data_IF_563573543199
#
_entry.id   IF_563573543199
#
_cell.length_a   1.000
_cell.length_b   1.000
_cell.length_c   1.000
_cell.angle_alpha   90.00
_cell.angle_beta   90.00
_cell.angle_gamma   90.00
#
_symmetry.space_group_name_H-M   'P 1'
#
loop_
_entity.id
_entity.type
_entity.pdbx_description
1 polymer ?
#
# COMPACT_ATOMS: atom_id res chain seq x y z
N UNK A 1 -15.58 1.34 13.26
CA UNK A 1 -15.17 1.51 12.10
C UNK A 1 -15.28 0.01 11.41
N UNK A 2 -15.56 0.01 10.02
CA UNK A 2 -16.14 -0.90 9.36
C UNK A 2 -15.09 -0.77 8.09
N UNK A 3 -14.25 -2.18 7.79
CA UNK A 3 -13.69 -2.19 6.51
C UNK A 3 -14.20 -3.42 5.88
N UNK A 4 -14.34 -2.86 4.93
CA UNK A 4 -15.01 -4.00 3.47
C UNK A 4 -13.63 -4.35 2.18
N UNK A 5 -14.01 -4.97 1.56
CA UNK A 5 -12.86 -5.76 0.94
C UNK A 5 -13.76 -5.39 -0.57
N UNK A 6 -13.54 -5.04 -1.86
CA UNK A 6 -14.46 -4.69 -2.75
C UNK A 6 -13.41 -5.62 -3.56
N UNK A 7 -13.79 -7.08 -4.10
CA UNK A 7 -13.10 -7.74 -5.34
C UNK A 7 -13.39 -7.08 -6.43
N UNK A 8 -11.91 -7.39 -7.73
CA UNK A 8 -12.28 -6.91 -8.40
C UNK A 8 -11.88 -7.51 -9.25
N UNK A 9 -12.73 -8.70 -10.31
CA UNK A 9 -12.64 -9.65 -10.89
C UNK A 9 -12.21 -8.85 -12.53
N UNK A 10 -11.19 -9.59 -12.68
CA UNK A 10 -10.33 -9.10 -14.46
C UNK A 10 -8.72 -8.38 -14.43
N UNK A 11 -7.59 -9.45 -14.74
CA UNK A 11 -6.34 -8.86 -14.73
C UNK A 11 -6.50 -8.31 -16.26
N UNK A 12 -6.90 -7.36 -16.55
CA UNK A 12 -6.53 -6.96 -18.03
C UNK A 12 -5.23 -6.26 -18.13
N UNK A 13 -4.61 -6.95 -18.83
CA UNK A 13 -3.07 -5.93 -18.91
C UNK A 13 -3.05 -4.65 -19.73
N UNK A 14 -2.95 -3.34 -19.03
CA UNK A 14 -3.12 -2.03 -19.60
C UNK A 14 -3.10 -1.34 -18.88
N UNK A 15 -3.81 0.04 -19.21
CA UNK A 15 -3.88 1.04 -18.73
C UNK A 15 -5.80 1.29 -18.26
N UNK A 16 -5.87 0.07 -18.49
CA UNK A 16 -7.79 -0.04 -18.48
C UNK A 16 -8.29 -0.55 -17.44
N UNK A 17 -7.01 -1.40 -17.12
CA UNK A 17 -7.18 -2.46 -15.67
C UNK A 17 -7.89 -1.95 -14.16
N UNK A 18 -8.23 -0.25 -13.55
CA UNK A 18 -8.75 0.33 -12.79
C UNK A 18 -10.04 0.74 -13.09
N UNK A 19 -10.91 0.53 -14.34
CA UNK A 19 -11.89 1.14 -14.90
C UNK A 19 -12.93 0.25 -14.37
N UNK A 20 -12.58 -1.15 -14.12
CA UNK A 20 -13.37 -1.99 -13.54
C UNK A 20 -13.23 -1.96 -11.87
N UNK A 21 -12.51 -1.91 -11.70
CA UNK A 21 -12.33 -1.36 -10.32
C UNK A 21 -13.36 -0.24 -9.40
N UNK A 22 -13.16 0.75 -10.25
CA UNK A 22 -13.79 1.82 -9.81
C UNK A 22 -15.57 1.53 -9.98
N UNK A 23 -16.08 0.79 -11.11
CA UNK A 23 -17.30 0.52 -11.09
C UNK A 23 -17.47 -0.62 -10.29
N UNK A 24 -16.81 -1.24 -9.93
CA UNK A 24 -17.11 -2.07 -8.48
C UNK A 24 -17.14 -1.38 -7.34
N UNK A 25 -15.95 -0.21 -7.09
CA UNK A 25 -16.80 0.32 -6.07
C UNK A 25 -17.90 1.10 -6.33
N UNK A 26 -18.34 1.73 -7.14
CA UNK A 26 -19.27 2.71 -7.39
C UNK A 26 -20.65 1.69 -7.49
N UNK A 27 -20.53 0.27 -7.57
CA UNK A 27 -21.83 -0.92 -7.17
C UNK A 27 -22.19 -0.87 -5.93
N UNK A 28 -20.48 -0.63 -5.24
CA UNK A 28 -20.43 -1.15 -3.56
C UNK A 28 -21.29 -0.08 -2.93
N UNK A 29 -20.65 1.06 -3.07
CA UNK A 29 -21.20 2.54 -2.69
C UNK A 29 -22.77 2.93 -2.87
N UNK A 30 -23.28 2.23 -3.86
CA UNK A 30 -24.53 2.24 -4.21
C UNK A 30 -25.55 1.57 -3.33
N UNK A 31 -25.15 0.37 -3.33
CA UNK A 31 -25.59 -1.26 -2.23
C UNK A 31 -25.93 -0.98 -0.94
N UNK A 32 -25.06 0.31 -0.41
CA UNK A 32 -24.94 0.43 0.86
C UNK A 32 -25.54 1.87 1.18
N UNK A 33 -26.57 2.49 1.22
CA UNK A 33 -27.00 3.90 1.58
C UNK A 33 -26.93 4.21 2.43
N UNK A 34 -26.97 3.35 3.56
CA UNK A 34 -26.85 3.31 5.17
C UNK A 34 -25.69 4.10 5.05
N UNK A 35 -24.19 4.13 4.35
CA UNK A 35 -23.45 4.65 4.68
C UNK A 35 -23.58 6.54 4.21
N UNK A 36 -24.44 6.88 3.98
CA UNK A 36 -24.63 8.24 3.83
C UNK A 36 -23.95 9.31 4.59
N UNK A 37 -23.24 10.49 4.74
CA UNK A 37 -22.88 11.37 5.50
C UNK A 37 -21.60 10.17 6.07
N UNK A 38 -21.33 9.28 5.83
CA UNK A 38 -19.86 8.71 6.47
C UNK A 38 -18.47 8.87 6.12
N UNK A 39 -17.62 9.03 6.89
CA UNK A 39 -15.90 9.08 6.01
C UNK A 39 -15.97 8.03 5.65
N UNK A 40 -15.60 8.16 4.03
CA UNK A 40 -14.62 7.01 3.54
C UNK A 40 -13.11 7.25 3.48
N UNK A 41 -12.63 6.16 3.99
CA UNK A 41 -11.46 5.77 3.60
C UNK A 41 -10.84 4.52 2.52
N UNK A 42 -10.36 4.82 1.12
CA UNK A 42 -9.99 3.91 -0.03
C UNK A 42 -8.25 3.70 0.44
N UNK A 43 -8.48 2.27 0.42
CA UNK A 43 -7.18 1.79 0.58
C UNK A 43 -7.10 0.96 -1.14
N UNK A 44 -5.98 1.91 -1.94
CA UNK A 44 -5.31 1.31 -3.17
C UNK A 44 -5.06 -0.35 -3.45
N UNK A 45 -5.22 -0.98 -4.11
CA UNK A 45 -4.60 -2.42 -4.39
C UNK A 45 -2.90 -1.91 -4.71
N UNK A 46 -1.83 -2.46 -4.64
CA UNK A 46 -0.70 -2.25 -5.66
C UNK A 46 -0.78 -2.17 -6.86
N UNK A 47 -1.55 -3.16 -7.11
CA UNK A 47 -1.70 -2.82 -8.97
C UNK A 47 -1.97 -2.24 -9.83
N UNK A 48 -2.78 -0.64 -8.95
CA UNK A 48 -3.32 0.16 -9.59
C UNK A 48 -1.93 1.34 -9.34
N UNK A 49 -0.82 1.42 -8.01
CA UNK A 49 -0.21 2.27 -7.98
C UNK A 49 1.40 1.58 -8.54
N UNK A 50 1.80 2.51 -9.02
CA UNK A 50 3.63 2.73 -8.82
C UNK A 50 4.39 3.33 -7.83
N UNK A 51 5.32 2.81 -7.64
CA UNK A 51 6.46 3.58 -6.58
C UNK A 51 7.77 3.87 -7.21
N UNK A 52 8.12 4.83 -6.67
CA UNK A 52 9.66 5.24 -7.06
C UNK A 52 10.18 5.58 -5.81
N UNK A 53 11.81 5.35 -5.74
CA UNK A 53 12.60 6.18 -4.62
C UNK A 53 13.29 7.47 -5.20
N UNK A 54 13.24 8.30 -4.70
CA UNK A 54 13.36 9.63 -5.11
C UNK A 54 14.65 9.81 -4.65
N UNK A 55 16.08 9.76 -5.01
CA UNK A 55 17.21 10.46 -4.16
C UNK A 55 16.49 11.90 -3.15
N UNK A 56 17.36 11.89 -2.34
CA UNK A 56 17.86 13.35 -1.24
C UNK A 56 18.22 14.23 -2.51
N UNK A 57 17.94 15.17 -2.88
CA UNK A 57 18.81 16.11 -3.41
C UNK A 57 19.11 17.56 -2.44
N UNK A 58 20.53 18.11 -1.87
CA UNK A 58 20.53 19.23 -1.19
C UNK A 58 20.38 20.69 -2.45
N UNK A 59 19.93 20.29 -3.59
CA UNK A 59 19.99 21.67 -4.72
C UNK A 59 18.53 22.03 -4.56
N UNK A 60 17.32 20.64 -4.26
CA UNK A 60 15.64 21.13 -4.10
C UNK A 60 15.48 22.18 -2.75
N UNK A 61 14.85 22.94 -2.92
CA UNK A 61 14.63 23.39 -1.75
C UNK A 61 13.53 24.08 -1.14
N UNK A 62 12.45 22.94 -1.88
CA UNK A 62 11.04 22.95 -1.97
C UNK A 62 10.25 21.23 -2.61
N UNK A 63 8.95 21.31 -1.60
CA UNK A 63 8.36 20.17 -2.15
C UNK A 63 7.97 20.38 -3.72
N UNK A 64 7.71 21.51 -4.41
CA UNK A 64 7.28 21.36 -5.34
C UNK A 64 8.88 21.06 -6.21
N UNK A 65 9.68 21.32 -5.89
CA UNK A 65 11.00 20.94 -6.88
C UNK A 65 11.02 19.32 -6.73
N UNK A 66 10.78 19.12 -5.70
CA UNK A 66 10.83 17.22 -5.18
C UNK A 66 10.12 16.93 -5.87
N UNK A 67 8.80 17.05 -6.24
CA UNK A 67 7.64 16.56 -6.95
C UNK A 67 8.04 16.59 -8.74
N UNK A 68 8.76 18.06 -8.77
CA UNK A 68 9.32 18.04 -10.36
C UNK A 68 9.86 16.62 -10.70
N UNK A 69 10.59 16.54 -9.85
CA UNK A 69 11.92 15.10 -9.97
C UNK A 69 11.08 13.91 -9.56
N UNK A 70 10.54 13.70 -9.14
CA UNK A 70 9.47 12.63 -8.70
C UNK A 70 9.17 12.01 -10.12
N UNK A 71 8.29 13.26 -10.63
CA UNK A 71 7.80 13.27 -12.06
C UNK A 71 8.45 12.77 -13.00
N UNK A 72 9.85 13.46 -13.20
CA UNK A 72 11.21 12.79 -14.09
C UNK A 72 11.48 11.30 -13.61
N UNK A 73 11.04 11.00 -12.24
CA UNK A 73 11.90 9.68 -12.12
C UNK A 73 10.47 8.90 -12.68
N UNK A 74 9.51 9.09 -12.79
CA UNK A 74 8.30 8.06 -13.38
C UNK A 74 8.31 7.65 -14.51
N UNK A 75 8.95 9.22 -15.68
CA UNK A 75 8.78 9.70 -16.68
C UNK A 75 9.90 8.70 -17.41
N UNK A 76 11.27 8.61 -17.21
CA UNK A 76 12.32 7.72 -17.25
C UNK A 76 11.85 6.33 -16.75
N UNK A 77 10.87 5.89 -15.77
CA UNK A 77 11.09 4.77 -15.88
C UNK A 77 9.36 3.73 -16.68
N UNK A 78 8.51 4.64 -16.76
CA UNK A 78 7.71 4.53 -17.47
C UNK A 78 7.16 5.07 -18.32
N UNK A 79 7.76 6.15 -19.46
CA UNK A 79 7.21 6.57 -20.29
C UNK A 79 6.47 7.28 -20.24
N UNK A 80 6.16 7.83 -21.79
CA UNK A 80 5.10 8.98 -21.48
C UNK A 80 3.62 8.74 -21.22
N UNK A 81 3.35 7.99 -20.56
CA UNK A 81 1.81 7.12 -19.78
C UNK A 81 2.29 7.85 -18.28
N UNK A 82 3.32 8.25 -17.90
CA UNK A 82 3.51 9.01 -16.61
C UNK A 82 2.61 10.25 -16.29
N UNK A 83 2.54 11.15 -17.34
CA UNK A 83 2.21 12.08 -18.06
C UNK A 83 0.75 12.29 -17.15
N UNK A 84 0.21 11.31 -16.82
CA UNK A 84 -1.11 11.57 -16.51
C UNK A 84 -1.77 10.74 -15.72
N UNK A 85 -0.26 10.84 -14.56
CA UNK A 85 -0.20 10.40 -13.24
C UNK A 85 -0.57 11.69 -12.08
N UNK A 86 -1.30 11.22 -10.87
CA UNK A 86 -1.46 11.60 -9.52
C UNK A 86 -0.41 11.60 -8.98
N UNK A 87 0.65 12.06 -8.94
CA UNK A 87 1.57 11.99 -7.92
C UNK A 87 1.82 12.41 -6.72
N UNK A 88 2.15 11.63 -5.66
CA UNK A 88 1.91 11.61 -4.46
C UNK A 88 3.59 11.18 -3.75
N UNK A 89 4.05 12.03 -2.69
CA UNK A 89 5.18 11.95 -2.38
C UNK A 89 5.29 12.53 -0.64
N UNK A 90 5.76 11.21 0.03
CA UNK A 90 6.35 11.23 1.18
C UNK A 90 7.56 11.55 1.72
N UNK A 91 7.66 13.07 2.42
CA UNK A 91 8.71 14.02 2.68
C UNK A 91 9.15 13.82 3.85
N UNK A 92 10.06 12.41 3.79
CA UNK A 92 10.69 11.84 4.86
C UNK A 92 12.00 12.77 5.08
N UNK A 93 13.13 12.39 6.11
CA UNK A 93 13.84 13.08 7.11
C UNK A 93 14.87 13.54 5.99
N UNK A 94 15.63 15.16 5.99
CA UNK A 94 16.54 15.54 5.09
C UNK A 94 17.83 14.40 4.96
N UNK A 95 18.21 14.38 4.05
CA UNK A 95 19.15 13.26 3.49
C UNK A 95 19.19 11.61 3.21
N UNK A 96 17.92 11.73 3.65
CA UNK A 96 17.27 10.35 2.76
C UNK A 96 16.58 9.94 1.99
N UNK A 97 16.31 9.05 0.98
CA UNK A 97 15.37 8.78 -0.07
C UNK A 97 13.58 9.17 0.36
N UNK A 98 13.29 9.83 -0.72
CA UNK A 98 11.63 9.88 -0.63
C UNK A 98 10.60 8.91 -1.66
N UNK A 99 9.87 7.53 -0.83
CA UNK A 99 9.01 7.48 -1.75
C UNK A 99 8.12 8.27 -2.30
N UNK A 100 7.66 7.86 -3.87
CA UNK A 100 6.76 8.63 -4.30
C UNK A 100 5.99 7.35 -4.91
N UNK A 101 4.46 7.82 -4.83
CA UNK A 101 3.87 6.95 -5.47
C UNK A 101 2.55 7.82 -6.37
N UNK A 102 2.20 7.12 -7.56
CA UNK A 102 1.44 7.40 -8.54
C UNK A 102 0.63 6.54 -9.17
N UNK A 103 -0.62 6.88 -9.31
CA UNK A 103 -1.74 6.34 -9.92
C UNK A 103 -2.51 6.92 -10.99
N UNK A 104 -3.01 6.91 -12.07
CA UNK A 104 -3.98 7.37 -12.62
C UNK A 104 -4.80 8.31 -12.59
N UNK A 105 -4.54 9.33 -12.98
CA UNK A 105 -5.33 10.42 -12.55
C UNK A 105 -7.07 10.36 -12.74
N UNK A 106 -7.58 9.85 -13.94
CA UNK A 106 -8.86 9.13 -14.32
C UNK A 106 -9.10 8.41 -12.80
N UNK A 107 -8.54 7.54 -12.46
CA UNK A 107 -9.17 6.81 -11.57
C UNK A 107 -9.19 7.32 -9.84
N UNK A 108 -7.86 8.51 -10.20
CA UNK A 108 -8.76 9.14 -8.47
C UNK A 108 -9.69 10.03 -8.80
N UNK A 109 -10.63 10.96 -9.97
CA UNK A 109 -11.23 11.35 -10.35
C UNK A 109 -12.67 10.47 -10.33
N UNK A 110 -12.55 9.08 -10.47
CA UNK A 110 -14.18 8.60 -10.25
C UNK A 110 -14.21 8.27 -8.99
N UNK A 111 -13.13 7.57 -8.20
CA UNK A 111 -12.80 7.37 -6.76
C UNK A 111 -13.70 8.67 -6.36
N UNK A 112 -13.65 9.81 -6.32
CA UNK A 112 -13.78 10.94 -5.64
C UNK A 112 -15.56 11.42 -6.36
N UNK A 113 -15.63 11.30 -7.42
CA UNK A 113 -17.13 11.08 -8.21
C UNK A 113 -18.03 10.09 -7.40
N UNK A 114 -17.34 8.62 -7.26
CA UNK A 114 -18.62 7.68 -6.47
C UNK A 114 -18.65 8.18 -5.24
N UNK A 115 -17.51 8.71 -4.39
CA UNK A 115 -17.47 9.00 -3.47
C UNK A 115 -19.04 9.73 -3.34
N UNK A 116 -18.60 11.15 -3.79
CA UNK A 116 -20.22 12.30 -4.00
C UNK A 116 -21.39 11.51 -4.34
N UNK A 117 -21.14 11.07 -4.85
CA UNK A 117 -22.33 10.73 -5.65
C UNK A 117 -23.26 9.61 -4.74
N UNK A 118 -22.68 8.68 -3.80
CA UNK A 118 -22.76 8.21 -2.62
C UNK A 118 -23.05 9.39 -1.33
N UNK A 119 -22.80 10.69 -1.20
CA UNK A 119 -22.95 11.25 -0.03
C UNK A 119 -22.04 10.88 0.70
N UNK A 120 -20.79 10.13 0.83
CA UNK A 120 -19.46 10.06 1.76
C UNK A 120 -18.80 11.18 1.31
N UNK A 121 -17.57 11.74 2.76
CA UNK A 121 -16.89 12.35 2.74
C UNK A 121 -15.37 11.62 2.63
N UNK A 122 -15.51 11.79 1.41
CA UNK A 122 -13.69 10.96 0.95
C UNK A 122 -12.76 12.19 1.82
N UNK A 123 -11.84 11.23 2.45
CA UNK A 123 -10.82 11.46 3.79
C UNK A 123 -9.33 11.44 2.93
N UNK A 124 -9.43 10.16 2.36
CA UNK A 124 -8.25 9.50 1.82
C UNK A 124 -7.96 8.58 1.38
N UNK A 125 -7.36 8.14 0.04
CA UNK A 125 -6.84 7.51 -0.69
C UNK A 125 -5.80 7.07 -0.50
N UNK A 126 -5.32 5.66 -0.44
CA UNK A 126 -3.94 5.31 0.22
C UNK A 126 -3.16 4.20 -0.62
N UNK A 127 -1.91 4.44 -1.14
CA UNK A 127 -1.88 2.40 -1.56
C UNK A 127 -1.45 2.06 -0.21
N UNK A 128 -2.08 0.21 -0.57
CA UNK A 128 -1.88 -0.53 0.11
C UNK A 128 -0.19 -0.87 1.10
N UNK A 129 0.35 -0.75 0.27
CA UNK A 129 1.87 -0.81 0.93
C UNK A 129 2.19 0.65 1.74
N UNK A 130 1.63 1.67 1.67
CA UNK A 130 1.87 2.96 2.46
C UNK A 130 1.07 2.45 3.71
N UNK A 131 -0.33 2.45 3.11
CA UNK A 131 -1.61 2.33 4.34
C UNK A 131 -0.92 1.45 5.46
N UNK A 132 -0.18 0.17 4.79
CA UNK A 132 0.16 -1.18 5.87
C UNK A 132 1.22 -0.99 6.19
N UNK A 133 2.51 -0.07 5.69
CA UNK A 133 3.41 0.14 6.44
C UNK A 133 3.46 1.75 7.47
N UNK A 134 2.74 2.30 7.20
CA UNK A 134 2.21 3.43 8.16
C UNK A 134 1.43 2.22 9.30
N UNK A 135 1.17 1.70 9.19
CA UNK A 135 0.22 0.59 10.55
C UNK A 135 1.03 -0.23 11.43
N UNK A 136 1.92 -0.66 10.51
CA UNK A 136 3.40 -1.78 11.17
C UNK A 136 4.66 -1.55 11.25
N UNK A 137 4.85 -0.01 10.87
CA UNK A 137 6.44 0.58 11.43
C UNK A 137 7.15 0.30 12.39
N UNK A 138 5.86 0.34 13.80
CA UNK A 138 6.62 0.61 15.25
C UNK A 138 7.19 -1.04 15.44
N UNK A 139 6.84 -2.12 15.00
CA UNK A 139 7.25 -3.76 14.31
C UNK A 139 8.25 -3.62 13.58
N UNK A 140 8.81 -2.80 12.93
CA UNK A 140 10.14 -2.91 12.54
C UNK A 140 10.94 -2.79 13.24
N UNK A 141 12.04 -3.27 13.22
CA UNK A 141 13.28 -3.70 14.48
C UNK A 141 15.01 -4.04 13.99
N UNK A 142 14.56 -4.35 12.80
CA UNK A 142 16.30 -4.67 11.98
C UNK A 142 16.51 -3.79 11.81
N UNK A 143 18.34 -3.77 11.60
CA UNK A 143 18.50 -2.47 10.62
C UNK A 143 18.38 -2.53 9.46
N UNK A 144 18.33 -4.22 8.54
CA UNK A 144 17.32 -3.99 7.83
C UNK A 144 16.63 -5.59 7.29
N UNK A 145 15.57 -4.72 6.78
CA UNK A 145 14.98 -5.91 6.44
C UNK A 145 13.68 -5.61 5.66
N UNK A 146 13.00 -6.91 4.80
CA UNK A 146 12.12 -6.64 4.03
C UNK A 146 10.76 -6.71 4.44
N UNK A 147 9.98 -5.55 4.20
CA UNK A 147 8.17 -5.75 4.68
C UNK A 147 7.34 -5.67 3.02
N UNK A 148 6.65 -6.81 2.92
CA UNK A 148 6.27 -7.05 1.58
C UNK A 148 5.03 -7.68 1.58
N UNK A 149 3.82 -7.33 1.08
CA UNK A 149 2.07 -7.27 0.45
C UNK A 149 2.14 -8.04 -0.19
N UNK A 150 1.06 -8.95 0.10
CA UNK A 150 1.24 -10.08 -1.06
C UNK A 150 -0.79 -9.90 -1.50
N UNK A 151 -0.97 -9.84 -2.53
CA UNK A 151 -2.22 -9.62 -3.38
C UNK A 151 -2.30 -10.67 -4.51
N UNK A 152 -3.36 -11.24 -4.84
CA UNK A 152 -3.59 -11.74 -5.86
C UNK A 152 -2.57 -11.76 -7.16
N UNK A 153 -1.68 -12.82 -7.57
CA UNK A 153 -1.11 -12.31 -8.51
C UNK A 153 -0.18 -10.86 -8.58
N UNK A 154 0.22 -10.45 -7.68
CA UNK A 154 1.46 -9.21 -7.11
C UNK A 154 1.90 -9.40 -5.56
N UNK A 155 2.92 -9.18 -5.62
CA UNK A 155 4.39 -9.44 -4.77
C UNK A 155 4.61 -7.33 -4.25
N UNK A 156 4.54 -6.24 -3.44
CA UNK A 156 4.71 -5.82 -3.51
C UNK A 156 5.89 -5.36 -2.07
N UNK A 157 7.07 -5.34 -2.51
CA UNK A 157 8.24 -5.43 -1.12
C UNK A 157 8.76 -3.99 -0.83
N UNK A 158 9.25 -3.20 -0.23
CA UNK A 158 10.01 -2.55 0.72
C UNK A 158 11.14 -3.02 1.33
N UNK A 159 12.94 -3.29 0.80
CA UNK A 159 13.25 -2.83 1.84
C UNK A 159 13.89 -1.71 2.68
N UNK A 160 13.89 -2.00 3.70
CA UNK A 160 14.06 -0.75 4.77
C UNK A 160 15.18 -1.08 5.72
N UNK A 161 15.68 0.24 5.61
CA UNK A 161 17.18 -0.17 6.65
C UNK A 161 16.40 0.64 7.87
N UNK A 162 17.26 1.01 8.61
CA UNK A 162 17.37 1.48 9.92
C UNK A 162 16.77 3.27 9.82
N UNK A 163 15.46 3.43 9.88
CA UNK A 163 14.69 5.24 8.93
C UNK A 163 14.57 5.03 8.30
N UNK A 164 15.21 4.08 6.86
CA UNK A 164 14.80 4.53 5.80
C UNK A 164 14.55 3.59 4.53
N UNK A 165 14.08 4.34 3.73
CA UNK A 165 13.54 3.51 2.72
C UNK A 165 15.22 3.09 1.84
N UNK A 166 15.39 2.08 0.95
CA UNK A 166 16.74 1.27 0.52
C UNK A 166 15.54 0.87 -1.07
N UNK A 167 14.63 0.07 -0.85
CA UNK A 167 14.33 0.21 -2.17
C UNK A 167 12.98 -0.34 -2.12
N UNK A 168 12.05 -0.28 -3.23
CA UNK A 168 10.51 -0.78 -3.68
C UNK A 168 10.72 -1.69 -4.66
N UNK A 169 10.09 -2.90 -4.54
CA UNK A 169 9.92 -3.85 -5.94
C UNK A 169 8.78 -4.33 -5.89
N UNK A 170 8.20 -4.42 -7.16
CA UNK A 170 6.79 -4.78 -7.69
C UNK A 170 7.07 -6.42 -8.38
N UNK A 171 6.26 -7.28 -8.10
CA UNK A 171 6.68 -8.58 -8.55
C UNK A 171 5.05 -9.29 -9.14
N UNK A 172 4.85 -9.49 -10.19
CA UNK A 172 3.52 -9.60 -10.67
C UNK A 172 4.37 -11.57 -10.59
N UNK A 173 2.91 -12.17 -9.59
CA UNK A 173 3.12 -13.44 -9.37
C UNK A 173 2.13 -14.18 -10.28
N UNK A 174 2.69 -15.45 -11.01
CA UNK A 174 1.60 -16.25 -11.67
C UNK A 174 1.33 -17.61 -11.46
N UNK A 175 2.17 -17.92 -10.27
CA UNK A 175 1.91 -18.85 -9.67
C UNK A 175 1.54 -18.79 -7.71
N UNK A 176 1.81 -20.03 -7.49
CA UNK A 176 2.28 -20.08 -5.80
C UNK A 176 2.88 -18.86 -5.07
N UNK A 177 2.32 -18.15 -4.63
CA UNK A 177 3.12 -16.36 -4.19
C UNK A 177 4.28 -16.74 -3.31
N UNK A 178 4.09 -17.90 -2.67
CA UNK A 178 5.23 -18.59 -1.33
C UNK A 178 6.35 -19.03 -2.11
N UNK A 179 6.84 -19.93 -3.58
CA UNK A 179 7.38 -20.12 -4.04
C UNK A 179 7.89 -18.91 -4.77
N UNK A 180 7.34 -18.20 -5.59
CA UNK A 180 7.90 -16.92 -6.18
C UNK A 180 8.48 -15.77 -5.56
N UNK A 181 8.24 -15.86 -4.25
CA UNK A 181 8.80 -15.08 -3.08
C UNK A 181 9.85 -15.38 -2.95
N UNK A 182 10.10 -16.52 -2.42
CA UNK A 182 11.53 -17.43 -2.15
C UNK A 182 12.87 -17.32 -3.09
N UNK A 183 12.14 -17.43 -4.25
CA UNK A 183 12.82 -17.35 -5.46
C UNK A 183 13.19 -15.54 -5.82
N UNK A 184 12.27 -14.32 -5.43
CA UNK A 184 12.40 -13.31 -5.85
C UNK A 184 13.43 -12.68 -4.79
N UNK A 185 13.29 -13.20 -3.73
CA UNK A 185 14.78 -12.98 -2.73
C UNK A 185 15.70 -13.51 -2.70
N UNK A 186 15.57 -14.58 -3.22
CA UNK A 186 17.24 -14.99 -3.59
C UNK A 186 17.98 -14.17 -4.61
N UNK A 187 16.94 -13.70 -5.54
CA UNK A 187 17.86 -13.04 -6.48
C UNK A 187 18.19 -11.51 -5.99
N UNK A 188 17.05 -10.92 -4.81
CA UNK A 188 17.63 -9.88 -4.27
C UNK A 188 18.57 -9.80 -4.05
N UNK A 189 19.09 -10.99 -2.62
CA UNK A 189 20.10 -10.96 -2.43
C UNK A 189 21.72 -10.92 -3.01
N UNK A 190 21.60 -11.33 -4.26
CA UNK A 190 22.55 -11.64 -5.43
C UNK A 190 22.49 -10.00 -6.18
N UNK A 191 21.46 -9.38 -5.83
CA UNK A 191 21.76 -7.69 -6.63
C UNK A 191 22.26 -7.13 -5.80
N UNK A 192 22.36 -6.78 -4.16
CA UNK A 192 22.16 -5.57 -3.80
C UNK A 192 23.16 -5.84 -2.39
N UNK A 193 24.22 -5.60 -2.37
CA UNK A 193 24.89 -5.47 -0.56
C UNK A 193 24.17 -5.00 0.50
N UNK A 194 23.37 -3.80 0.02
CA UNK A 194 22.34 -3.92 1.70
C UNK A 194 21.46 -4.99 1.93
N UNK A 195 20.90 -5.72 0.66
CA UNK A 195 20.20 -6.98 0.79
C UNK A 195 20.97 -8.18 1.41
N UNK A 196 21.73 -8.11 1.55
CA UNK A 196 22.80 -9.62 2.28
C UNK A 196 22.89 -9.15 3.83
N UNK A 197 22.58 -7.82 4.20
CA UNK A 197 22.04 -7.88 5.70
C UNK A 197 20.86 -8.06 6.05
N UNK A 198 20.29 -8.28 5.57
CA UNK A 198 18.71 -8.27 6.06
C UNK A 198 17.92 -9.46 7.25
N UNK A 199 17.84 -8.89 8.44
CA UNK A 199 17.75 -9.60 9.47
C UNK A 199 16.53 -10.22 9.70
N UNK A 200 15.26 -9.86 9.14
CA UNK A 200 13.84 -10.05 9.22
C UNK A 200 13.02 -9.99 7.57
N UNK A 201 12.38 -10.73 7.51
CA UNK A 201 10.71 -11.03 6.32
C UNK A 201 9.44 -10.63 7.10
N UNK A 202 8.87 -9.08 6.88
CA UNK A 202 7.96 -9.31 7.85
C UNK A 202 7.15 -9.40 6.27
N UNK A 203 5.90 -10.06 6.32
CA UNK A 203 4.82 -10.16 5.35
C UNK A 203 3.40 -10.12 5.99
N UNK A 204 2.97 -9.17 5.17
CA UNK A 204 1.27 -8.95 4.63
C UNK A 204 0.77 -10.10 3.88
N UNK A 205 -0.02 -10.61 4.25
CA UNK A 205 -0.27 -11.83 3.23
C UNK A 205 -1.91 -12.21 3.50
N UNK A 206 -3.17 -12.83 2.86
CA UNK A 206 -4.30 -13.09 2.70
C UNK A 206 -4.56 -14.32 3.66
N UNK A 207 -3.25 -15.11 3.36
CA UNK A 207 -3.74 -16.46 4.29
C UNK A 207 -1.94 -16.93 4.05
N UNK A 208 -1.80 -17.69 5.71
CA UNK A 208 -0.46 -18.56 5.92
C UNK A 208 -0.36 -19.90 5.13
N UNK A 209 -1.22 -20.05 4.13
CA UNK A 209 -1.47 -21.47 3.14
C UNK A 209 -0.32 -21.13 2.17
N UNK A 210 0.41 -22.20 2.02
CA UNK A 210 2.13 -22.32 1.46
C UNK A 210 3.19 -21.76 2.01
N UNK A 211 3.15 -21.26 3.27
CA UNK A 211 4.17 -20.85 4.07
C UNK A 211 5.37 -21.86 4.54
N UNK A 212 4.64 -23.10 4.89
CA UNK A 212 5.49 -24.42 5.79
C UNK A 212 6.43 -24.49 4.73
N UNK A 213 6.54 -24.42 3.58
CA UNK A 213 7.81 -24.89 2.55
C UNK A 213 8.80 -23.68 2.47
N UNK A 214 8.47 -22.84 2.71
CA UNK A 214 9.44 -21.11 2.91
C UNK A 214 11.05 -21.49 3.84
N UNK A 215 11.71 -21.98 2.40
CA UNK A 215 12.77 -21.96 3.38
C UNK A 215 13.74 -20.84 2.75
N UNK A 216 13.94 -19.61 3.89
CA UNK A 216 14.32 -18.44 2.95
C UNK A 216 15.42 -18.13 3.96
N UNK A 217 16.01 -18.89 4.84
CA UNK A 217 17.14 -18.36 5.50
C UNK A 217 17.23 -17.72 6.50
N UNK A 218 15.96 -17.00 6.31
CA UNK A 218 15.78 -15.36 7.50
C UNK A 218 14.52 -15.74 7.96
N UNK A 219 14.47 -15.00 9.20
CA UNK A 219 13.32 -14.80 10.14
C UNK A 219 11.95 -14.52 9.24
N UNK A 220 10.58 -15.10 9.37
CA UNK A 220 9.55 -14.70 8.65
C UNK A 220 8.77 -14.09 9.91
N UNK A 221 7.93 -13.39 9.94
CA UNK A 221 7.31 -12.55 10.61
C UNK A 221 5.79 -12.38 9.94
N UNK A 222 4.60 -13.19 10.18
CA UNK A 222 3.31 -12.30 9.57
C UNK A 222 2.76 -11.00 10.24
N UNK A 223 2.19 -10.53 9.41
CA UNK A 223 1.60 -9.23 9.87
C UNK A 223 -0.09 -9.66 9.82
N UNK A 224 -1.03 -9.90 11.03
CA UNK A 224 -2.02 -10.12 10.63
C UNK A 224 -3.03 -9.16 10.97
N UNK A 225 -3.59 -8.78 10.58
CA UNK A 225 -4.80 -8.08 10.43
C UNK A 225 -6.28 -8.36 12.07
N UNK A 226 -5.80 -8.31 13.24
CA UNK A 226 -6.74 -8.70 14.01
C UNK A 226 -8.03 -7.58 13.69
N UNK A 227 -8.53 -8.16 13.52
CA UNK A 227 -10.33 -7.41 13.03
C UNK A 227 -10.36 -6.93 14.88
N UNK A 228 -10.47 -5.44 14.99
CA UNK A 228 -10.34 -5.16 16.41
C UNK A 228 -12.02 -5.11 16.90
N UNK A 229 -12.74 -5.74 16.37
CA UNK A 229 -14.34 -6.03 16.80
C UNK A 229 -14.44 -7.80 17.62
N UNK A 230 -13.49 -8.14 17.26
CA UNK A 230 -13.30 -9.44 18.30
C UNK A 230 -12.99 -9.61 20.16
N UNK A 231 -12.69 -8.01 20.40
CA UNK A 231 -11.73 -7.97 21.79
C UNK A 231 -13.19 -7.06 22.93
N UNK A 232 -13.90 -7.27 22.30
CA UNK A 232 -15.18 -6.06 23.14
C UNK A 232 -15.71 -6.89 24.72
N UNK A 233 -14.89 -8.23 25.16
CA UNK A 233 -15.62 -8.86 26.35
C UNK A 233 -13.73 -9.06 27.05
N UNK A 234 -13.67 -7.74 27.62
CA UNK A 234 -12.80 -7.54 29.26
C UNK A 234 -12.49 -6.86 29.18
N UNK A 235 -13.19 -5.95 29.85
CA UNK A 235 -11.85 -4.50 30.68
C UNK A 235 -12.76 -3.67 31.39
N UNK A 236 -12.79 -3.46 32.91
CA UNK A 236 -13.48 -3.13 34.00
C UNK A 236 -13.46 -1.55 33.50
N UNK A 237 -14.54 -1.40 33.91
CA UNK A 237 -15.43 -0.08 34.09
C UNK A 237 -14.26 1.16 34.56
N UNK A 238 -14.50 1.94 33.18
CA UNK A 238 -14.10 3.48 33.40
C UNK A 238 -15.19 4.23 32.79
N UNK A 239 -15.79 4.99 33.37
CA UNK A 239 -16.74 5.62 32.66
C UNK A 239 -16.20 6.56 31.34
N UNK A 240 -17.47 6.85 30.22
CA UNK A 240 -16.76 7.62 28.81
C UNK A 240 -17.10 8.67 29.51
N UNK A 241 -16.27 9.67 28.57
CA UNK A 241 -16.37 11.01 28.16
C UNK A 241 -17.08 11.22 26.99
N UNK A 242 -18.07 11.49 27.10
CA UNK A 242 -18.67 11.49 25.63
C UNK A 242 -18.21 12.17 24.18
N UNK A 243 -17.02 11.78 23.29
CA UNK A 243 -16.03 12.01 22.17
C UNK A 243 -18.02 11.47 21.07
N UNK A 244 -17.97 12.32 20.39
CA UNK A 244 -18.96 12.30 19.12
C UNK A 244 -18.14 11.29 17.87
N UNK A 245 -18.47 9.81 18.37
CA UNK A 245 -18.24 8.76 17.27
C UNK A 245 -18.91 9.27 15.84
N UNK A 246 -17.89 9.84 15.14
CA UNK A 246 -17.83 9.79 13.51
C UNK A 246 -17.76 8.51 13.00
N UNK A 247 -18.64 7.77 12.35
CA UNK A 247 -18.20 6.43 11.70
C UNK A 247 -17.62 6.72 10.59
N UNK A 248 -16.25 6.08 11.05
CA UNK A 248 -15.15 6.16 9.87
C UNK A 248 -15.17 4.66 8.90
N UNK A 249 -15.50 4.42 7.81
CA UNK A 249 -15.30 3.33 6.97
C UNK A 249 -14.41 3.18 5.98
N UNK A 250 -13.74 2.08 5.94
CA UNK A 250 -12.31 2.20 5.06
C UNK A 250 -12.77 1.12 4.26
N UNK A 251 -12.51 1.52 2.95
CA UNK A 251 -12.72 0.50 1.94
C UNK A 251 -11.75 -0.07 1.07
N UNK A 252 -10.79 -1.38 0.96
CA UNK A 252 -9.66 -1.63 -0.34
C UNK A 252 -10.36 -2.38 -1.71
N UNK A 253 -9.74 -1.62 -2.42
CA UNK A 253 -10.05 -1.51 -3.73
C UNK A 253 -8.88 -2.78 -4.36
#
# INVERSE_FOLDING_TARGET
MTTTTVPVSGSSEGSAGWESAAAALEAHLAANPQWRGASLRIILSNHFVRYVLVPWSNDLSNEKEHLVLARRHFAVTHGPVAKNWAIRMSLDRPGESHVASALDESLMTRVALAAAASHLKLMSVEPLLMASFNRWQQHFREEAQWFVTVESGMLCGALLGRDRWVALRRWRTQGEWASELSLWLSREQLIGEESAAVGALYLLAPSRVGTESMSLGLPVRFLVEHDRNSNRKRAPDVRPQVVEEASHFSCIL
#
